data_IF_263196817910
#
_entry.id   IF_263196817910
#
_cell.length_a   1.000
_cell.length_b   1.000
_cell.length_c   1.000
_cell.angle_alpha   90.00
_cell.angle_beta   90.00
_cell.angle_gamma   90.00
#
_symmetry.space_group_name_H-M   'P 1'
#
loop_
_entity.id
_entity.type
_entity.pdbx_description
1 polymer ?
#
# COMPACT_ATOMS: atom_id res chain seq x y z
N UNK A 1 -34.37 -1.73 -12.75
CA UNK A 1 -33.55 -2.71 -11.42
C UNK A 1 -32.11 -2.31 -11.37
N UNK A 2 -31.32 -1.67 -10.91
CA UNK A 2 -29.77 -1.04 -10.76
C UNK A 2 -29.50 -2.55 -10.90
N UNK A 3 -28.07 -2.41 -12.03
CA UNK A 3 -27.13 -3.57 -11.91
C UNK A 3 -26.54 -3.98 -10.52
N UNK A 4 -26.40 -5.20 -10.35
CA UNK A 4 -25.68 -5.54 -9.41
C UNK A 4 -24.29 -4.61 -9.58
N UNK A 5 -23.55 -4.02 -8.32
CA UNK A 5 -22.49 -3.81 -8.59
C UNK A 5 -21.22 -4.68 -8.45
N UNK A 6 -20.47 -5.54 -9.46
CA UNK A 6 -19.75 -6.36 -9.74
C UNK A 6 -19.13 -6.16 -8.29
N UNK A 7 -18.45 -7.13 -7.55
CA UNK A 7 -17.60 -7.04 -6.18
C UNK A 7 -16.18 -6.82 -6.72
N UNK A 8 -16.18 -5.76 -6.71
CA UNK A 8 -14.44 -4.71 -7.55
C UNK A 8 -13.55 -5.51 -6.34
N UNK A 9 -12.88 -5.99 -6.69
CA UNK A 9 -11.56 -6.94 -6.05
C UNK A 9 -10.78 -6.11 -6.20
N UNK A 10 -10.01 -5.17 -7.03
CA UNK A 10 -9.04 -3.97 -7.08
C UNK A 10 -9.84 -2.74 -8.04
N UNK A 11 -8.38 -1.66 -8.08
CA UNK A 11 -9.02 -0.78 -8.22
C UNK A 11 -7.26 0.02 -8.63
N UNK A 12 -7.04 0.42 -10.03
CA UNK A 12 -6.06 0.75 -10.37
C UNK A 12 -5.34 2.21 -10.06
N UNK A 13 -4.80 2.85 -9.19
CA UNK A 13 -4.37 4.31 -9.21
C UNK A 13 -3.15 4.57 -9.77
N UNK A 14 -3.13 6.17 -10.78
CA UNK A 14 -1.72 6.12 -11.26
C UNK A 14 -1.07 6.91 -10.39
N UNK A 15 0.08 6.48 -10.15
CA UNK A 15 1.29 7.92 -8.78
C UNK A 15 1.99 8.48 -10.31
N UNK A 16 2.53 9.48 -9.98
CA UNK A 16 3.18 10.30 -10.79
C UNK A 16 4.93 9.20 -10.59
N UNK A 17 5.66 9.40 -11.34
CA UNK A 17 7.13 9.23 -11.10
C UNK A 17 7.70 9.35 -10.05
N UNK A 18 8.13 10.10 -9.66
CA UNK A 18 8.75 10.33 -8.34
C UNK A 18 7.82 9.74 -7.21
N UNK A 19 6.79 9.47 -7.08
CA UNK A 19 5.75 9.35 -6.04
C UNK A 19 6.01 7.57 -6.31
N UNK A 20 6.22 6.90 -7.14
CA UNK A 20 6.51 5.39 -7.47
C UNK A 20 7.79 5.01 -7.00
N UNK A 21 9.10 5.61 -7.23
CA UNK A 21 10.22 5.76 -7.00
C UNK A 21 10.58 5.74 -5.81
N UNK A 22 10.18 6.66 -4.92
CA UNK A 22 10.32 6.38 -3.43
C UNK A 22 9.25 5.76 -2.92
N UNK A 23 7.81 4.77 -3.81
CA UNK A 23 7.34 3.32 -3.25
C UNK A 23 8.29 2.77 -3.36
N UNK A 24 8.53 2.41 -4.59
CA UNK A 24 9.99 1.39 -4.98
C UNK A 24 10.99 1.14 -3.72
N UNK A 25 11.64 2.60 -3.30
CA UNK A 25 12.95 2.48 -2.45
C UNK A 25 11.95 1.81 -0.70
N UNK A 26 11.22 2.36 -0.62
CA UNK A 26 10.31 1.56 0.91
C UNK A 26 10.25 0.57 0.64
N UNK A 27 9.29 0.05 -0.07
CA UNK A 27 9.38 -1.46 -0.54
C UNK A 27 10.72 -2.37 -0.58
N UNK A 28 12.09 -2.30 -0.80
CA UNK A 28 13.78 -2.43 -0.71
C UNK A 28 13.64 -2.44 1.09
N UNK A 29 13.29 -1.15 1.31
CA UNK A 29 13.62 -1.04 3.18
C UNK A 29 12.71 -1.82 3.98
N UNK A 30 11.04 -2.20 3.41
CA UNK A 30 10.42 -2.85 4.69
C UNK A 30 10.75 -4.65 4.21
N UNK A 31 11.29 -4.74 2.57
CA UNK A 31 11.53 -6.34 2.45
C UNK A 31 12.57 -6.62 3.57
N UNK A 32 13.79 -5.59 3.64
CA UNK A 32 15.17 -6.18 4.37
C UNK A 32 14.42 -6.47 6.15
N UNK A 33 13.32 -4.80 6.87
CA UNK A 33 12.92 -5.37 8.01
C UNK A 33 12.36 -6.59 8.17
N UNK A 34 11.45 -6.82 7.24
CA UNK A 34 10.66 -7.75 7.24
C UNK A 34 11.28 -9.59 7.41
N UNK A 35 12.64 -9.11 6.22
CA UNK A 35 13.57 -10.35 5.56
C UNK A 35 12.67 -11.38 5.09
N UNK A 36 11.49 -11.09 4.57
CA UNK A 36 10.17 -11.30 3.54
C UNK A 36 10.50 -10.67 2.16
N UNK A 37 11.05 -11.66 0.87
CA UNK A 37 11.50 -11.21 -0.29
C UNK A 37 10.39 -10.68 -1.10
N UNK A 38 9.36 -11.09 -0.37
CA UNK A 38 7.68 -11.11 -1.70
C UNK A 38 6.73 -10.73 -1.09
N UNK A 39 7.17 -9.24 -0.91
CA UNK A 39 6.12 -8.31 0.14
C UNK A 39 6.02 -7.29 -1.62
N UNK A 40 4.72 -6.69 -1.96
CA UNK A 40 4.33 -6.22 -2.55
C UNK A 40 3.55 -5.05 -2.46
N UNK A 41 3.44 -4.22 -3.78
CA UNK A 41 3.23 -2.90 -3.22
C UNK A 41 2.06 -2.11 -2.82
N UNK A 42 1.08 -3.27 -2.97
CA UNK A 42 -0.10 -3.10 -1.97
C UNK A 42 0.19 -3.29 -0.17
N UNK A 43 1.24 -4.42 0.00
CA UNK A 43 2.62 -4.28 1.24
C UNK A 43 2.85 -3.21 1.73
N UNK A 44 3.27 -2.51 0.96
CA UNK A 44 4.07 -1.51 1.35
C UNK A 44 3.07 -0.12 1.35
N UNK A 45 2.18 -0.24 1.04
CA UNK A 45 1.04 0.83 1.05
C UNK A 45 0.48 0.53 2.41
N UNK A 46 0.07 -0.53 2.37
CA UNK A 46 -0.42 -0.95 3.56
C UNK A 46 0.06 -0.82 5.12
N UNK A 47 1.43 -0.67 5.00
CA UNK A 47 2.31 -0.61 5.96
C UNK A 47 2.59 1.02 6.37
N UNK A 48 2.47 1.79 5.48
CA UNK A 48 2.68 3.27 5.84
C UNK A 48 1.28 3.65 6.59
N UNK A 49 -0.35 3.19 5.55
CA UNK A 49 -1.46 3.82 6.16
C UNK A 49 -1.63 2.69 7.84
N UNK A 50 -1.33 1.23 7.90
CA UNK A 50 -1.05 1.06 9.61
C UNK A 50 -0.32 1.62 10.08
N UNK A 51 0.95 2.91 10.05
CA UNK A 51 1.69 3.40 10.80
C UNK A 51 1.28 4.45 11.22
N UNK A 52 0.41 5.00 9.97
CA UNK A 52 -0.64 6.52 9.97
C UNK A 52 -1.91 6.29 11.25
N UNK A 53 -2.57 5.28 10.79
CA UNK A 53 -3.69 5.00 11.63
C UNK A 53 -3.67 4.58 13.04
N UNK A 54 -2.49 4.00 13.61
CA UNK A 54 -2.15 3.72 15.10
C UNK A 54 -1.22 4.88 15.28
N UNK A 55 -0.82 5.79 14.91
CA UNK A 55 -0.95 7.25 14.91
C UNK A 55 -2.04 8.17 15.80
N UNK A 56 -3.18 7.28 15.12
CA UNK A 56 -4.19 8.54 15.48
C UNK A 56 -5.35 7.65 16.59
N UNK A 57 -4.80 6.56 17.30
CA UNK A 57 -5.55 5.82 18.20
C UNK A 57 -5.30 6.27 19.91
N UNK A 58 -4.02 7.24 19.70
CA UNK A 58 -3.50 8.04 20.86
C UNK A 58 -3.88 9.33 20.92
N UNK A 59 -4.85 9.97 20.32
CA UNK A 59 -5.30 10.73 20.13
C UNK A 59 -6.54 11.63 21.07
#
# INVERSE_FOLDING_TARGET
>A
MPRPRKNVRKRNVALRIETYERLERYLVELIRERGSPRLTFDDAINALLDEHEKGDENG
#
